data_IF_398592712256
#
_entry.id   IF_398592712256
#
_cell.length_a   1.000
_cell.length_b   1.000
_cell.length_c   1.000
_cell.angle_alpha   90.00
_cell.angle_beta   90.00
_cell.angle_gamma   90.00
#
_symmetry.space_group_name_H-M   'P 1'
#
loop_
_entity.id
_entity.type
_entity.pdbx_description
1 polymer ?
#
# COMPACT_ATOMS: atom_id res chain seq x y z
N UNK A 1 33.45 -7.08 26.70
CA UNK A 1 33.23 -6.24 26.71
C UNK A 1 33.04 -5.49 25.32
N UNK A 2 34.21 -5.85 24.36
CA UNK A 2 33.95 -5.33 23.25
C UNK A 2 33.16 -5.57 22.10
N UNK A 3 32.23 -6.25 22.31
CA UNK A 3 30.65 -7.15 21.54
C UNK A 3 29.74 -6.23 21.96
N UNK A 4 29.58 -5.24 23.14
CA UNK A 4 28.50 -4.49 23.05
C UNK A 4 28.07 -3.46 22.57
N UNK A 5 29.44 -2.66 22.04
CA UNK A 5 28.57 -1.87 21.02
C UNK A 5 28.49 -2.46 19.45
N UNK A 6 28.72 -3.26 19.35
CA UNK A 6 28.39 -4.28 17.98
C UNK A 6 26.50 -4.44 18.04
N UNK A 7 26.60 -5.19 19.20
CA UNK A 7 24.86 -5.13 19.28
C UNK A 7 24.00 -4.03 19.78
N UNK A 8 25.04 -2.88 19.80
CA UNK A 8 23.96 -1.91 20.25
C UNK A 8 23.71 -1.22 18.70
N UNK A 9 24.57 -0.98 17.98
CA UNK A 9 24.82 -0.88 16.51
C UNK A 9 23.65 -1.82 15.77
N UNK A 10 23.42 -2.84 15.97
CA UNK A 10 22.47 -3.89 15.38
C UNK A 10 21.46 -3.79 15.83
N UNK A 11 21.36 -3.38 17.05
CA UNK A 11 19.87 -2.88 17.52
C UNK A 11 18.90 -1.70 17.35
N UNK A 12 20.29 -0.99 16.77
CA UNK A 12 19.39 0.63 16.59
C UNK A 12 19.70 0.62 15.06
N UNK A 13 19.76 -0.11 14.01
CA UNK A 13 19.37 -0.51 12.75
C UNK A 13 17.88 -1.34 13.18
N UNK A 14 18.10 -2.21 13.48
CA UNK A 14 16.70 -3.38 13.57
C UNK A 14 15.31 -2.10 13.52
N UNK A 15 15.48 -1.06 14.17
CA UNK A 15 14.80 -0.23 14.68
C UNK A 15 14.52 1.22 13.38
N UNK A 16 15.24 0.98 12.55
CA UNK A 16 15.08 2.21 11.37
C UNK A 16 14.63 1.05 10.53
N UNK A 17 14.06 -0.45 10.56
CA UNK A 17 13.44 -0.66 9.45
C UNK A 17 11.72 -0.59 9.74
N UNK A 18 11.29 0.36 8.66
CA UNK A 18 9.62 0.58 8.70
C UNK A 18 9.31 -1.01 8.82
N UNK A 19 8.39 -1.46 9.58
CA UNK A 19 7.66 -3.20 9.81
C UNK A 19 6.78 -3.00 8.41
N UNK A 20 6.71 -4.33 8.28
CA UNK A 20 5.44 -4.66 6.90
C UNK A 20 4.69 -3.87 6.93
N UNK A 21 4.37 -3.35 5.76
CA UNK A 21 3.11 -2.08 5.70
C UNK A 21 2.15 -2.96 6.03
N UNK A 22 1.00 -2.20 6.68
CA UNK A 22 -0.53 -2.80 6.71
C UNK A 22 -0.65 -3.08 5.51
N UNK A 23 -1.71 -4.60 5.61
CA UNK A 23 -1.86 -4.87 3.70
C UNK A 23 -3.65 -4.63 4.52
N UNK A 24 -4.29 -3.37 3.40
CA UNK A 24 -5.64 -3.13 3.15
C UNK A 24 -6.36 -3.85 2.54
N UNK A 25 -7.60 -3.97 2.80
CA UNK A 25 -8.41 -4.54 1.78
C UNK A 25 -9.01 -4.17 0.90
N UNK A 26 -9.80 -4.53 -0.26
CA UNK A 26 -10.30 -3.86 -1.56
C UNK A 26 -11.38 -3.16 -0.59
N UNK A 27 -12.43 -3.17 0.19
CA UNK A 27 -13.43 -2.78 0.92
C UNK A 27 -12.28 -1.30 1.76
N UNK A 28 -11.37 -1.50 2.34
CA UNK A 28 -11.24 -0.01 2.78
C UNK A 28 -10.77 0.62 2.17
N UNK A 29 -10.05 0.24 0.55
CA UNK A 29 -9.91 1.50 -0.16
C UNK A 29 -11.10 2.02 -1.03
N UNK A 30 -12.30 1.11 -1.24
CA UNK A 30 -13.04 1.58 -1.51
C UNK A 30 -14.12 2.60 -0.64
N UNK A 31 -13.89 2.57 0.67
CA UNK A 31 -14.53 3.25 1.71
C UNK A 31 -13.27 4.34 2.25
N UNK A 32 -12.53 4.63 1.57
CA UNK A 32 -11.44 6.01 1.62
C UNK A 32 -10.89 5.83 0.41
N UNK A 33 -11.22 7.25 -0.32
CA UNK A 33 -10.97 7.86 -1.67
C UNK A 33 -9.45 8.22 -1.64
N UNK A 34 -8.90 8.86 -0.20
CA UNK A 34 -7.81 9.68 -0.29
C UNK A 34 -6.94 8.25 0.20
N UNK A 35 -6.87 7.21 0.57
CA UNK A 35 -6.30 6.16 0.69
C UNK A 35 -5.84 5.40 -0.31
N UNK A 36 -7.01 5.29 -1.15
CA UNK A 36 -6.91 4.88 -2.70
C UNK A 36 -6.27 5.41 -3.73
N UNK A 37 -6.47 6.98 -3.41
CA UNK A 37 -5.21 7.74 -4.20
C UNK A 37 -4.20 7.79 -4.55
N UNK A 38 -3.44 7.97 -3.39
CA UNK A 38 -2.29 7.69 -2.58
C UNK A 38 -1.63 6.67 -2.79
N UNK A 39 -2.13 5.18 -2.90
CA UNK A 39 -1.39 4.51 -2.83
C UNK A 39 -1.87 3.62 -4.44
N UNK A 40 -2.34 4.60 -5.26
CA UNK A 40 -2.47 4.23 -6.91
C UNK A 40 -1.11 5.21 -7.16
N UNK A 41 -0.84 6.14 -6.49
CA UNK A 41 0.61 6.91 -7.19
C UNK A 41 1.36 6.18 -6.88
N UNK A 42 1.69 5.62 -5.37
CA UNK A 42 2.83 4.89 -4.95
C UNK A 42 3.25 3.82 -6.02
N UNK A 43 1.94 3.25 -6.28
CA UNK A 43 2.19 1.68 -6.76
C UNK A 43 2.82 2.25 -8.43
N UNK A 44 2.32 3.43 -9.08
CA UNK A 44 2.68 3.70 -10.65
C UNK A 44 4.17 4.60 -10.08
N UNK A 45 4.47 5.21 -9.11
CA UNK A 45 6.18 5.77 -8.70
C UNK A 45 6.85 4.87 -8.82
N UNK A 46 6.64 3.71 -8.38
CA UNK A 46 7.53 2.68 -8.52
C UNK A 46 6.78 0.99 -8.89
N UNK A 47 6.72 0.74 -9.80
CA UNK A 47 5.83 -0.43 -10.59
C UNK A 47 6.50 -1.31 -10.56
N UNK A 48 8.18 -1.13 -10.76
CA UNK A 48 8.79 -2.32 -10.45
C UNK A 48 8.86 -3.49 -9.54
N UNK A 49 8.68 -2.47 -7.92
CA UNK A 49 9.03 -3.09 -6.73
C UNK A 49 7.74 -3.60 -6.12
N UNK A 50 6.98 -2.35 -6.33
CA UNK A 50 5.52 -2.03 -5.53
C UNK A 50 4.10 -3.01 -6.20
N UNK A 51 4.46 -3.11 -7.74
CA UNK A 51 3.08 -3.46 -8.39
C UNK A 51 2.59 -5.27 -7.79
N UNK A 52 3.34 -6.04 -7.56
CA UNK A 52 2.81 -7.45 -7.10
C UNK A 52 2.58 -7.25 -5.49
N UNK A 53 2.87 -5.72 -5.03
CA UNK A 53 2.41 -6.21 -3.36
C UNK A 53 0.78 -6.42 -3.51
N UNK A 54 0.40 -6.52 -2.19
CA UNK A 54 -0.96 -6.76 -1.85
C UNK A 54 -1.75 -5.77 -2.08
N UNK A 55 -0.97 -4.69 -1.07
CA UNK A 55 -2.01 -3.38 -1.02
C UNK A 55 -1.81 -2.46 -2.84
N UNK A 56 -0.84 -2.70 -3.56
CA UNK A 56 -0.74 -2.34 -5.12
C UNK A 56 -2.21 -3.45 -5.68
N UNK A 57 -2.10 -4.16 -5.80
CA UNK A 57 -3.09 -5.67 -6.30
C UNK A 57 -4.21 -4.77 -5.69
N UNK A 58 -4.64 -4.65 -4.47
CA UNK A 58 -6.23 -4.32 -3.77
C UNK A 58 -6.55 -3.36 -4.17
N UNK A 59 -5.52 -2.11 -4.17
CA UNK A 59 -5.86 -0.85 -4.83
C UNK A 59 -6.58 -0.85 -6.43
N UNK A 60 -5.51 -1.64 -6.77
CA UNK A 60 -5.98 -1.73 -8.68
C UNK A 60 -7.19 -2.11 -8.71
N UNK A 61 -7.73 -3.38 -8.02
CA UNK A 61 -8.98 -3.96 -7.85
C UNK A 61 -10.29 -3.09 -7.51
N UNK A 62 -10.01 -2.01 -6.49
CA UNK A 62 -10.80 -1.25 -5.82
C UNK A 62 -10.81 -0.06 -6.83
N UNK A 63 -10.22 0.57 -7.06
CA UNK A 63 -10.25 1.49 -8.63
C UNK A 63 -10.79 1.29 -9.63
N UNK A 64 -10.63 -0.13 -10.25
CA UNK A 64 -11.11 -0.63 -11.06
C UNK A 64 -13.11 -1.17 -10.71
N UNK A 65 -13.25 -1.60 -9.64
CA UNK A 65 -14.47 -1.53 -9.25
C UNK A 65 -15.47 -0.21 -8.73
N UNK A 66 -14.67 0.96 -8.63
CA UNK A 66 -15.67 1.91 -8.60
C UNK A 66 -15.39 2.63 -10.11
N UNK A 67 -14.43 2.61 -10.65
CA UNK A 67 -14.47 2.87 -12.30
C UNK A 67 -15.94 2.52 -12.56
N UNK A 68 -15.79 1.03 -12.60
CA UNK A 68 -17.16 0.21 -13.07
C UNK A 68 -18.57 0.58 -12.58
N UNK A 69 -18.61 1.07 -10.94
CA UNK A 69 -19.30 1.20 -10.51
C UNK A 69 -20.16 3.25 -11.07
N UNK A 70 -18.73 3.55 -11.24
CA UNK A 70 -19.30 4.96 -11.76
C UNK A 70 -20.21 5.14 -12.84
N UNK A 71 -19.35 3.75 -13.99
CA UNK A 71 -19.99 4.02 -15.31
C UNK A 71 -21.33 3.37 -15.63
N UNK A 72 -21.45 2.55 -14.42
CA UNK A 72 -23.24 2.09 -14.16
C UNK A 72 -24.25 3.29 -13.63
N UNK A 73 -23.60 4.23 -13.12
CA UNK A 73 -24.70 4.89 -12.33
C UNK A 73 -24.89 6.65 -13.43
N UNK A 74 -23.92 6.39 -14.35
CA UNK A 74 -23.78 7.37 -15.31
C UNK A 74 -24.49 6.84 -16.50
N UNK A 75 -24.88 5.34 -16.90
CA UNK A 75 -25.56 4.94 -17.11
C UNK A 75 -27.31 4.55 -17.25
N UNK A 76 -27.75 5.47 -16.37
CA UNK A 76 -28.61 5.17 -15.36
C UNK A 76 -29.23 4.01 -14.87
N UNK A 77 -28.15 2.97 -13.99
CA UNK A 77 -28.64 1.99 -13.51
C UNK A 77 -28.41 1.93 -11.66
#
# INVERSE_FOLDING_TARGET
MRRAPLLVSLALLAACSQGPERTYTVEEFVADPELLTRTISDCRDNPGELRDTPNCRNAEAADGRLRLQNMRKALGG
#
